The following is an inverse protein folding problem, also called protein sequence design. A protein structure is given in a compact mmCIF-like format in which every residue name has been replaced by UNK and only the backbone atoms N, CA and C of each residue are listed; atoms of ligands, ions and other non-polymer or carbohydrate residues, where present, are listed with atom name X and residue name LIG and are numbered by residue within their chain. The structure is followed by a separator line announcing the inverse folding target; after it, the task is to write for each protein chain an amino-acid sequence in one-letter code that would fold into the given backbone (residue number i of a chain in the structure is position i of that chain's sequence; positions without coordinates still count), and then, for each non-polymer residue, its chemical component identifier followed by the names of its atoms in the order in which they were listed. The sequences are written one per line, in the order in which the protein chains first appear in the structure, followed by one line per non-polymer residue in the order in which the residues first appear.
data_IF_476499729357
#
_entry.id   IF_476499729357
#
_cell.length_a   1.000
_cell.length_b   1.000
_cell.length_c   1.000
_cell.angle_alpha   90.00
_cell.angle_beta   90.00
_cell.angle_gamma   90.00
#
_symmetry.space_group_name_H-M   'P 1'
#
loop_
_entity.id
_entity.type
_entity.pdbx_description
1 polymer ?
#
# COMPACT_ATOMS: atom_id res chain seq x y z
N UNK A 1 9.08 13.95 23.56
CA UNK A 1 9.93 12.75 24.31
C UNK A 1 10.49 11.86 23.22
N UNK A 2 11.35 11.41 23.18
CA UNK A 2 11.80 9.91 22.40
C UNK A 2 11.39 8.78 23.04
N UNK A 3 10.02 8.19 22.35
CA UNK A 3 9.84 6.59 22.48
C UNK A 3 11.04 5.77 22.79
N UNK A 4 11.12 5.51 24.21
CA UNK A 4 12.53 4.31 24.05
C UNK A 4 12.08 3.03 23.13
N UNK A 5 10.60 2.78 22.89
CA UNK A 5 10.72 1.58 21.99
C UNK A 5 10.74 2.34 20.47
N UNK A 6 11.08 3.12 20.49
CA UNK A 6 11.57 3.67 18.83
C UNK A 6 12.33 2.69 17.89
N UNK A 7 12.24 1.80 16.89
CA UNK A 7 13.12 1.32 16.32
C UNK A 7 14.27 1.79 15.71
N UNK A 8 14.05 3.37 15.80
CA UNK A 8 15.33 4.42 15.09
C UNK A 8 15.74 5.56 16.01
N UNK A 9 17.05 5.59 16.90
CA UNK A 9 16.84 6.49 17.70
C UNK A 9 17.77 8.07 17.14
N UNK A 10 17.97 8.74 17.87
CA UNK A 10 19.24 9.51 17.53
C UNK A 10 20.51 9.27 18.16
N UNK A 11 21.49 9.35 17.43
CA UNK A 11 22.79 8.60 17.57
C UNK A 11 23.64 10.01 18.54
N UNK A 12 23.96 9.77 19.56
CA UNK A 12 24.77 10.52 20.78
C UNK A 12 26.02 10.45 21.07
N UNK A 13 26.45 9.36 20.37
CA UNK A 13 27.90 8.49 20.61
C UNK A 13 27.74 7.73 21.90
N UNK A 14 26.46 7.09 22.16
CA UNK A 14 25.78 6.05 22.89
C UNK A 14 26.55 4.87 22.59
N UNK A 15 27.00 3.98 23.31
CA UNK A 15 27.46 2.65 22.79
C UNK A 15 26.35 1.57 22.10
N UNK A 16 27.03 1.04 20.63
CA UNK A 16 26.52 0.50 19.89
C UNK A 16 26.86 -0.75 19.32
N UNK A 17 25.90 -1.61 18.45
CA UNK A 17 26.76 -2.94 17.83
C UNK A 17 27.74 -1.86 16.11
N UNK A 18 28.27 -2.07 15.82
CA UNK A 18 28.67 -1.45 14.93
C UNK A 18 28.15 -2.47 13.42
N UNK A 19 27.48 -1.75 12.63
CA UNK A 19 26.92 -2.40 11.05
C UNK A 19 27.99 -2.21 10.07
N UNK A 20 28.80 -2.96 9.36
CA UNK A 20 29.50 -3.15 8.22
C UNK A 20 29.00 -3.17 6.75
N UNK A 21 28.87 -2.55 6.06
CA UNK A 21 28.28 -2.39 4.64
C UNK A 21 29.71 -2.82 3.79
N UNK A 22 29.26 -3.96 2.90
CA UNK A 22 30.47 -4.09 1.76
C UNK A 22 29.79 -4.50 0.39
N UNK A 23 30.03 -4.03 -0.53
CA UNK A 23 29.77 -5.38 -1.94
C UNK A 23 31.25 -5.79 -2.10
N UNK A 24 31.01 -6.37 -3.30
CA UNK A 24 32.00 -7.06 -4.23
C UNK A 24 33.47 -6.79 -4.10
N UNK A 25 32.91 -4.99 -4.48
CA UNK A 25 34.46 -4.19 -5.06
C UNK A 25 35.29 -4.00 -3.71
N UNK A 26 34.49 -3.27 -2.66
CA UNK A 26 34.79 -2.97 -1.33
C UNK A 26 35.28 -4.48 -0.27
N UNK A 27 34.70 -5.86 -0.77
CA UNK A 27 34.84 -7.09 0.30
C UNK A 27 36.80 -7.16 0.51
N UNK A 28 37.54 -7.20 -0.40
CA UNK A 28 38.78 -7.81 -0.26
C UNK A 28 39.63 -6.26 0.46
N UNK A 29 39.22 -5.16 0.58
CA UNK A 29 39.69 -4.05 1.40
C UNK A 29 39.37 -4.04 3.09
N UNK A 30 37.85 -4.25 2.83
CA UNK A 30 37.27 -4.66 4.71
C UNK A 30 38.31 -5.96 4.89
N UNK A 31 38.34 -7.08 4.20
CA UNK A 31 39.26 -8.35 4.77
C UNK A 31 40.75 -8.00 5.52
N UNK A 32 41.33 -6.81 4.78
CA UNK A 32 42.78 -6.60 4.88
C UNK A 32 42.20 -6.14 6.07
N UNK A 33 41.40 -5.09 6.78
CA UNK A 33 41.40 -4.46 7.76
C UNK A 33 41.36 -5.53 9.31
N UNK A 34 40.52 -6.73 9.09
CA UNK A 34 40.50 -7.54 10.12
C UNK A 34 41.41 -8.18 10.36
N UNK A 35 41.65 -8.71 11.76
CA UNK A 35 42.43 -9.75 12.34
C UNK A 35 42.31 -11.04 11.65
N UNK A 36 43.17 -12.12 11.96
CA UNK A 36 43.52 -13.42 11.15
C UNK A 36 42.31 -14.28 12.02
N UNK A 37 41.63 -14.06 13.23
CA UNK A 37 41.17 -14.95 13.89
C UNK A 37 39.13 -14.55 13.27
N UNK A 38 39.23 -13.01 12.81
CA UNK A 38 37.98 -12.32 12.62
C UNK A 38 37.95 -13.10 10.63
N UNK A 39 38.70 -12.99 9.83
CA UNK A 39 38.58 -13.55 8.64
C UNK A 39 38.84 -14.86 8.89
N UNK A 40 39.28 -15.87 9.66
CA UNK A 40 38.78 -17.15 9.60
C UNK A 40 36.84 -17.27 10.25
N UNK A 41 36.98 -16.65 10.93
CA UNK A 41 35.26 -16.76 11.41
C UNK A 41 34.26 -16.27 10.17
N UNK A 42 34.59 -15.36 9.46
CA UNK A 42 34.06 -14.23 8.44
C UNK A 42 34.09 -15.71 7.05
N UNK A 43 34.80 -16.43 6.73
CA UNK A 43 35.71 -17.70 6.09
C UNK A 43 34.66 -18.66 6.53
N UNK A 44 34.44 -19.53 7.51
CA UNK A 44 33.38 -20.10 8.21
C UNK A 44 32.09 -20.20 8.05
N UNK A 45 31.50 -18.49 8.36
CA UNK A 45 30.46 -18.56 8.05
C UNK A 45 29.73 -18.50 5.97
N UNK A 46 31.03 -18.46 5.32
CA UNK A 46 31.33 -18.58 3.77
C UNK A 46 30.43 -17.30 3.54
N UNK A 47 31.50 -15.79 3.60
CA UNK A 47 30.56 -15.17 3.58
C UNK A 47 31.26 -14.28 1.99
N UNK A 48 30.75 -14.27 0.83
CA UNK A 48 31.21 -13.63 -0.53
C UNK A 48 30.69 -12.29 -0.59
N UNK A 49 30.21 -11.74 0.14
CA UNK A 49 29.58 -10.20 -0.22
C UNK A 49 28.44 -9.79 -1.37
N UNK A 50 27.37 -11.14 -0.78
CA UNK A 50 26.19 -11.02 -1.60
C UNK A 50 25.06 -10.09 -1.42
N UNK A 51 24.52 -9.44 -1.94
CA UNK A 51 23.49 -8.85 -1.20
C UNK A 51 22.47 -9.43 -0.22
N UNK A 52 22.25 -8.84 0.80
CA UNK A 52 21.50 -9.32 2.14
C UNK A 52 22.53 -10.59 2.77
N UNK A 53 23.30 -11.17 2.35
CA UNK A 53 24.63 -11.91 3.00
C UNK A 53 24.96 -11.02 4.30
N UNK A 54 24.82 -11.81 5.26
CA UNK A 54 25.25 -11.29 6.53
C UNK A 54 26.22 -12.24 7.42
N UNK A 55 26.92 -11.76 8.39
CA UNK A 55 27.86 -12.23 9.29
C UNK A 55 28.35 -11.65 10.87
N UNK A 56 28.39 -12.09 11.51
CA UNK A 56 28.60 -11.54 13.09
C UNK A 56 29.96 -12.24 12.96
N UNK A 57 30.79 -11.09 13.61
CA UNK A 57 32.28 -11.20 13.87
C UNK A 57 32.55 -10.96 15.05
N UNK A 58 33.16 -11.85 16.00
CA UNK A 58 33.94 -11.54 17.10
C UNK A 58 34.93 -10.35 16.87
N UNK A 59 34.89 -9.90 18.14
CA UNK A 59 35.51 -8.58 18.61
C UNK A 59 36.07 -8.02 19.96
N UNK A 60 37.21 -8.56 20.17
CA UNK A 60 37.54 -8.93 22.03
C UNK A 60 35.93 -8.98 22.74
N UNK A 61 35.60 -8.72 23.72
CA UNK A 61 34.49 -9.36 23.84
C UNK A 61 33.65 -9.42 23.44
N UNK A 62 33.47 -8.21 22.55
CA UNK A 62 31.85 -7.79 22.08
C UNK A 62 32.22 -8.38 20.51
N UNK A 63 31.59 -8.13 19.83
CA UNK A 63 30.86 -8.36 18.29
C UNK A 63 30.59 -7.04 17.25
N UNK A 64 30.81 -7.17 15.77
CA UNK A 64 30.23 -6.27 14.81
C UNK A 64 29.44 -6.92 13.77
N UNK A 65 28.46 -6.69 12.87
CA UNK A 65 28.15 -7.07 11.82
C UNK A 65 28.42 -6.93 10.58
N UNK A 66 28.49 -7.83 9.92
CA UNK A 66 28.75 -7.17 8.52
C UNK A 66 27.48 -7.64 7.21
N UNK A 67 27.43 -6.71 6.49
CA UNK A 67 26.39 -7.43 5.49
C UNK A 67 26.85 -6.89 4.14
N UNK A 68 26.56 -7.90 3.39
CA UNK A 68 26.65 -7.72 1.95
C UNK A 68 25.91 -6.51 0.93
N UNK A 69 25.91 -6.13 0.32
CA UNK A 69 25.20 -4.93 -0.24
C UNK A 69 25.51 -4.65 -1.76
N UNK A 70 24.61 -4.10 -2.56
CA UNK A 70 24.46 -4.36 -4.27
C UNK A 70 25.56 -3.67 -4.46
N UNK A 71 25.68 -1.81 -3.68
CA UNK A 71 26.57 -0.65 -3.93
C UNK A 71 26.38 0.04 -2.91
N UNK A 72 27.67 0.30 -2.19
CA UNK A 72 28.30 0.93 -1.10
C UNK A 72 27.68 2.09 -0.91
N UNK A 73 27.80 2.63 -2.04
CA UNK A 73 27.66 4.20 -2.69
C UNK A 73 26.29 4.73 -3.19
N UNK A 74 25.68 3.44 -3.72
CA UNK A 74 23.66 3.45 -3.43
C UNK A 74 23.39 2.97 -3.23
N UNK A 75 23.05 2.94 -1.38
CA UNK A 75 21.84 2.18 -0.83
C UNK A 75 20.44 2.37 -0.89
N UNK A 76 19.81 1.38 -1.38
CA UNK A 76 18.51 1.27 -1.29
C UNK A 76 17.71 1.18 0.25
N UNK A 77 16.65 1.42 0.27
CA UNK A 77 15.61 1.14 1.59
C UNK A 77 15.83 -0.21 1.81
N UNK A 78 16.47 -0.56 1.30
CA UNK A 78 15.77 -2.22 2.06
C UNK A 78 17.51 -2.98 2.53
N UNK A 79 18.69 -2.75 2.11
CA UNK A 79 19.74 -3.04 2.51
C UNK A 79 20.26 -3.51 3.57
N UNK A 80 19.57 -3.05 4.76
CA UNK A 80 19.95 -3.40 5.89
C UNK A 80 18.82 -4.46 6.18
N UNK A 81 17.94 -4.25 5.65
CA UNK A 81 16.68 -5.22 6.39
C UNK A 81 16.86 -6.44 6.75
N UNK A 82 17.74 -6.93 6.12
CA UNK A 82 17.64 -8.48 6.70
C UNK A 82 18.62 -8.37 8.02
N UNK A 83 19.67 -7.48 8.22
CA UNK A 83 19.84 -7.44 9.41
C UNK A 83 18.79 -6.77 10.50
N UNK A 84 17.89 -6.24 10.33
CA UNK A 84 16.75 -6.24 11.38
C UNK A 84 15.94 -7.17 11.83
N UNK A 85 16.11 -8.00 10.42
CA UNK A 85 15.41 -9.83 10.81
C UNK A 85 16.08 -10.74 11.53
N UNK A 86 17.41 -10.59 11.40
CA UNK A 86 18.06 -11.89 12.02
C UNK A 86 18.82 -11.42 13.05
N UNK A 87 19.11 -10.09 13.52
CA UNK A 87 20.55 -9.88 14.44
C UNK A 87 19.35 -10.09 15.82
N UNK A 88 20.34 -10.24 16.80
CA UNK A 88 19.63 -10.13 18.30
C UNK A 88 19.26 -9.08 18.98
N UNK A 89 18.18 -9.01 19.74
CA UNK A 89 18.17 -7.09 20.37
C UNK A 89 19.00 -6.92 20.59
N UNK A 90 18.95 -5.34 20.71
CA UNK A 90 20.19 -4.41 21.00
C UNK A 90 20.14 -3.45 19.99
N UNK A 91 21.08 -2.36 20.13
CA UNK A 91 21.49 -0.93 19.89
C UNK A 91 22.31 -0.78 18.92
N UNK A 92 21.98 0.07 17.37
CA UNK A 92 23.27 -0.64 16.13
C UNK A 92 23.14 0.77 15.60
N UNK A 93 24.52 0.53 14.90
CA UNK A 93 25.03 2.18 14.09
C UNK A 93 25.72 1.75 13.34
N UNK A 94 25.57 2.14 11.99
CA UNK A 94 25.97 2.11 10.74
C UNK A 94 27.93 2.36 10.83
N UNK A 95 29.00 1.45 10.90
CA UNK A 95 29.97 1.94 10.76
C UNK A 95 30.51 3.19 9.57
N UNK A 96 30.86 4.16 9.62
CA UNK A 96 31.61 4.91 8.81
C UNK A 96 30.87 5.87 7.98
N UNK A 97 29.55 5.52 8.23
CA UNK A 97 28.48 6.77 7.26
C UNK A 97 26.61 6.50 7.96
N UNK A 98 25.96 7.56 7.71
CA UNK A 98 24.85 7.35 8.21
C UNK A 98 23.96 6.82 7.64
N UNK A 99 22.79 6.03 7.99
CA UNK A 99 22.02 4.39 7.59
C UNK A 99 21.44 5.11 6.17
N UNK A 100 20.96 6.53 5.59
CA UNK A 100 19.99 6.86 4.58
C UNK A 100 19.16 6.12 5.02
N UNK A 101 18.66 5.95 3.27
CA UNK A 101 17.19 5.37 2.94
C UNK A 101 16.94 4.02 4.10
N UNK A 102 18.07 3.13 4.08
CA UNK A 102 18.32 1.86 5.22
C UNK A 102 17.67 2.01 6.45
N UNK A 103 16.97 2.97 6.90
CA UNK A 103 16.06 3.27 8.07
C UNK A 103 14.60 2.86 7.29
N UNK A 104 14.15 2.87 6.82
CA UNK A 104 13.00 2.73 6.06
C UNK A 104 12.99 0.77 6.31
N UNK A 105 13.93 0.10 5.49
CA UNK A 105 13.69 -1.32 5.72
C UNK A 105 14.27 -1.68 7.04
N UNK A 106 15.23 -0.68 7.79
CA UNK A 106 15.46 -1.90 9.57
C UNK A 106 13.95 -1.66 9.81
N UNK A 107 13.06 -0.50 10.17
CA UNK A 107 11.53 -0.70 10.83
C UNK A 107 10.68 -1.83 10.07
N UNK A 108 10.50 -1.89 8.68
CA UNK A 108 9.94 -2.26 7.99
C UNK A 108 9.62 -4.01 8.12
N UNK A 109 11.66 -4.25 8.41
CA UNK A 109 12.13 -5.67 8.42
C UNK A 109 11.83 -6.59 9.84
N UNK A 110 11.36 -5.23 10.75
CA UNK A 110 11.38 -6.07 12.16
C UNK A 110 9.54 -6.61 11.91
N UNK A 111 8.68 -5.93 10.98
CA UNK A 111 7.15 -6.22 11.36
C UNK A 111 6.75 -7.65 11.60
N UNK A 112 6.02 -7.64 11.84
CA UNK A 112 5.44 -9.44 11.97
C UNK A 112 3.84 -9.47 12.00
N UNK A 113 3.01 -9.88 11.78
CA UNK A 113 1.57 -10.20 11.72
C UNK A 113 1.43 -11.62 12.29
N UNK A 114 1.33 -11.40 14.00
CA UNK A 114 1.13 -12.50 14.96
C UNK A 114 0.12 -12.45 15.52
N UNK A 115 -0.48 -11.83 15.17
CA UNK A 115 -1.98 -12.19 16.01
C UNK A 115 -2.62 -12.71 16.46
N UNK A 116 -3.04 -14.06 15.41
CA UNK A 116 -3.53 -15.37 15.63
C UNK A 116 -2.43 -16.51 15.81
N UNK A 117 -1.50 -16.43 15.94
CA UNK A 117 -0.39 -17.19 16.58
C UNK A 117 -0.38 -17.38 17.46
N UNK A 118 -0.16 -18.39 18.83
CA UNK A 118 -0.38 -18.33 20.20
C UNK A 118 1.06 -18.39 20.81
N UNK A 119 2.06 -18.92 19.80
CA UNK A 119 3.51 -18.64 19.81
C UNK A 119 3.90 -17.82 19.66
N UNK A 120 3.56 -16.41 19.60
CA UNK A 120 3.90 -15.31 19.20
C UNK A 120 5.38 -15.47 19.70
N UNK A 121 6.44 -14.94 19.66
CA UNK A 121 7.52 -14.89 20.57
C UNK A 121 7.73 -13.13 20.42
N UNK A 122 7.94 -12.93 21.44
CA UNK A 122 8.49 -11.37 22.00
C UNK A 122 9.92 -11.39 21.02
N UNK A 123 10.58 -10.42 20.30
CA UNK A 123 11.55 -10.18 19.71
C UNK A 123 11.95 -8.92 20.28
N UNK A 124 12.81 -8.76 21.09
CA UNK A 124 13.48 -7.46 21.53
C UNK A 124 13.86 -6.72 20.43
N UNK A 125 13.62 -5.29 20.59
CA UNK A 125 13.68 -4.59 19.34
C UNK A 125 15.26 -4.06 18.84
N UNK A 126 15.11 -4.39 17.97
CA UNK A 126 16.75 -4.06 17.28
C UNK A 126 16.69 -2.15 16.72
N UNK A 127 17.25 -1.77 17.41
CA UNK A 127 17.37 -0.06 17.46
C UNK A 127 18.64 0.69 16.65
N UNK A 128 18.17 0.99 15.39
CA UNK A 128 19.20 1.57 14.65
C UNK A 128 19.65 3.27 14.62
N UNK A 129 20.64 3.75 15.01
CA UNK A 129 21.27 5.21 15.50
C UNK A 129 21.32 5.70 14.20
N UNK A 130 20.84 7.12 13.65
CA UNK A 130 21.53 8.17 12.99
C UNK A 130 21.42 9.40 13.11
N UNK A 131 22.77 10.14 12.96
CA UNK A 131 22.78 11.71 13.29
C UNK A 131 21.71 12.67 12.59
N UNK A 132 21.10 11.97 11.60
CA UNK A 132 20.02 12.45 10.52
C UNK A 132 18.68 12.24 11.86
N UNK A 133 18.58 13.42 13.10
CA UNK A 133 17.79 13.66 13.57
C UNK A 133 16.14 13.99 12.87
N UNK A 134 16.37 14.84 11.65
CA UNK A 134 15.19 15.72 10.92
C UNK A 134 14.81 14.11 10.11
N UNK A 135 15.06 13.48 9.67
CA UNK A 135 15.07 11.95 9.14
C UNK A 135 14.08 11.07 9.73
N UNK A 136 13.95 11.15 11.29
CA UNK A 136 13.61 10.01 12.05
C UNK A 136 12.02 10.09 11.99
N UNK A 137 11.34 11.01 12.39
CA UNK A 137 9.68 11.37 12.54
C UNK A 137 9.20 11.15 10.84
N UNK A 138 9.48 11.22 9.93
CA UNK A 138 9.31 11.46 8.34
C UNK A 138 9.80 9.93 8.30
N UNK A 139 10.57 8.84 8.18
CA UNK A 139 11.01 7.66 7.99
C UNK A 139 9.73 6.66 8.70
N UNK A 140 9.73 6.94 10.27
CA UNK A 140 8.94 6.58 11.04
C UNK A 140 7.34 6.35 10.56
N UNK A 141 7.27 7.66 10.39
CA UNK A 141 5.60 7.71 9.59
C UNK A 141 5.46 7.31 8.44
N UNK A 142 6.04 7.34 7.80
CA UNK A 142 6.33 6.32 6.13
C UNK A 142 6.42 4.50 6.53
N UNK A 143 7.27 4.27 7.38
CA UNK A 143 7.24 2.69 7.60
C UNK A 143 5.89 2.49 8.63
N UNK A 144 5.13 3.44 9.17
CA UNK A 144 3.94 2.90 9.89
C UNK A 144 2.92 3.19 9.08
N UNK A 145 2.50 3.50 7.91
CA UNK A 145 1.86 3.37 6.87
C UNK A 145 1.94 2.73 6.17
N UNK A 146 3.26 1.98 5.56
CA UNK A 146 3.31 0.26 5.07
C UNK A 146 2.96 -0.44 6.05
N UNK A 147 2.99 -0.14 7.54
CA UNK A 147 2.72 -1.55 8.42
C UNK A 147 1.12 -1.73 8.67
N UNK A 148 0.47 -0.69 9.06
CA UNK A 148 -1.09 -0.22 8.74
C UNK A 148 -1.58 -0.80 7.13
N UNK A 149 -1.28 -1.12 6.17
CA UNK A 149 -1.32 -1.65 5.12
C UNK A 149 -1.25 -3.13 5.11
N UNK A 150 -0.35 -3.56 5.65
CA UNK A 150 -0.03 -4.91 5.67
C UNK A 150 -0.92 -5.52 6.81
N UNK A 151 -1.15 -4.72 8.09
CA UNK A 151 -2.14 -5.37 9.09
C UNK A 151 -3.50 -5.14 8.62
N UNK A 152 -4.08 -4.65 8.10
CA UNK A 152 -5.45 -4.37 7.16
C UNK A 152 -5.54 -5.62 6.31
N UNK A 153 -4.09 -5.61 5.38
CA UNK A 153 -4.78 -6.90 4.48
C UNK A 153 -4.34 -8.11 4.98
N UNK A 154 -3.89 -8.01 6.11
CA UNK A 154 -3.48 -9.88 6.65
C UNK A 154 -4.67 -10.44 7.25
N UNK A 155 -5.37 -9.20 8.07
CA UNK A 155 -6.41 -9.66 8.64
C UNK A 155 -7.69 -10.23 8.22
N UNK A 156 -7.89 -11.46 8.43
CA UNK A 156 -8.92 -12.38 7.58
C UNK A 156 -10.31 -11.52 7.58
N UNK A 157 -11.01 -11.68 6.86
CA UNK A 157 -12.35 -10.78 5.88
C UNK A 157 -13.06 -10.91 7.40
N UNK A 158 -13.61 -12.16 8.00
CA UNK A 158 -14.15 -12.17 9.05
C UNK A 158 -13.84 -11.27 10.01
N UNK A 159 -12.85 -10.54 10.43
CA UNK A 159 -11.94 -9.74 11.41
C UNK A 159 -12.11 -8.34 10.59
N UNK A 160 -12.22 -8.61 9.18
CA UNK A 160 -11.89 -7.35 8.52
C UNK A 160 -13.41 -6.82 7.51
N UNK A 161 -14.19 -6.76 8.16
CA UNK A 161 -15.31 -6.40 7.08
C UNK A 161 -15.83 -4.53 6.79
N UNK A 162 -16.72 -4.76 6.20
CA UNK A 162 -16.90 -3.21 5.84
C UNK A 162 -17.27 -2.40 7.47
N UNK A 163 -17.76 -2.67 8.71
CA UNK A 163 -17.45 -2.13 9.95
C UNK A 163 -16.40 -2.03 10.50
N UNK A 164 -15.07 -3.41 10.22
CA UNK A 164 -14.04 -3.03 11.14
C UNK A 164 -13.38 -1.84 10.09
N UNK A 165 -13.38 -1.73 8.23
CA UNK A 165 -12.65 -1.12 7.92
C UNK A 165 -13.60 0.47 8.29
N UNK A 166 -14.53 0.79 8.68
CA UNK A 166 -15.02 2.06 9.29
C UNK A 166 -14.52 2.22 10.71
N UNK A 167 -14.16 1.53 11.48
CA UNK A 167 -14.13 1.15 13.21
C UNK A 167 -12.33 1.64 12.80
N UNK A 168 -11.31 1.86 11.64
CA UNK A 168 -10.04 1.62 11.44
C UNK A 168 -10.11 3.11 11.14
N UNK A 169 -10.87 3.56 9.88
CA UNK A 169 -11.13 4.88 9.70
C UNK A 169 -11.33 6.17 10.74
N UNK A 170 -12.87 5.90 11.62
CA UNK A 170 -12.60 6.55 12.79
C UNK A 170 -11.69 6.56 13.66
N UNK A 171 -10.90 5.19 14.24
CA UNK A 171 -9.62 5.18 15.01
C UNK A 171 -9.06 6.65 14.54
N UNK A 172 -9.04 6.27 13.56
CA UNK A 172 -7.59 7.06 12.62
C UNK A 172 -7.65 8.91 13.05
N UNK A 173 -9.17 9.14 11.91
CA UNK A 173 -9.94 10.25 12.42
C UNK A 173 -10.11 10.93 14.41
N UNK A 174 -10.30 9.70 14.71
CA UNK A 174 -10.05 10.72 16.14
C UNK A 174 -8.55 11.12 16.90
N UNK A 175 -7.83 9.91 15.97
CA UNK A 175 -6.12 10.26 16.32
C UNK A 175 -5.83 11.73 15.76
N UNK A 176 -6.27 12.57 14.89
CA UNK A 176 -6.21 13.33 13.80
C UNK A 176 -7.26 14.56 14.27
N UNK A 177 -8.06 14.44 14.41
CA UNK A 177 -9.14 15.29 14.65
C UNK A 177 -9.71 15.89 13.65
N UNK A 178 -9.54 14.57 12.60
CA UNK A 178 -10.66 14.24 10.83
C UNK A 178 -12.17 14.21 11.66
N UNK A 179 -12.83 14.70 10.75
CA UNK A 179 -14.84 14.59 10.82
C UNK A 179 -14.99 12.62 9.87
N UNK A 180 -15.34 12.33 10.53
CA UNK A 180 -16.42 11.06 9.50
C UNK A 180 -17.63 10.87 9.64
N UNK A 181 -18.36 10.72 7.74
CA UNK A 181 -19.11 11.00 7.78
C UNK A 181 -19.59 9.46 6.78
N UNK A 182 -20.37 8.53 7.32
CA UNK A 182 -20.86 7.10 6.93
C UNK A 182 -22.37 7.39 6.39
N UNK A 183 -22.16 6.43 5.19
CA UNK A 183 -23.64 6.44 4.75
C UNK A 183 -24.24 4.84 4.93
N UNK A 184 -24.72 4.11 5.28
CA UNK A 184 -25.03 3.05 5.25
C UNK A 184 -26.73 2.62 5.04
N UNK A 185 -26.82 1.41 5.12
CA UNK A 185 -28.78 1.13 5.27
C UNK A 185 -29.42 1.63 4.02
N UNK A 186 -30.51 1.99 4.24
CA UNK A 186 -31.38 2.40 2.92
C UNK A 186 -31.24 3.50 2.30
N UNK A 187 -30.25 4.58 2.77
CA UNK A 187 -29.99 5.86 1.98
C UNK A 187 -28.77 5.55 1.33
N UNK A 188 -27.87 4.50 1.30
CA UNK A 188 -26.85 3.63 0.68
C UNK A 188 -27.25 3.57 -1.12
N UNK A 189 -28.69 2.75 -0.38
CA UNK A 189 -29.47 2.65 -2.09
C UNK A 189 -29.47 3.52 -2.78
N UNK A 190 -30.08 4.70 -2.23
CA UNK A 190 -30.12 5.97 -2.55
C UNK A 190 -29.11 6.63 -3.10
N UNK A 191 -28.13 7.07 -2.02
CA UNK A 191 -26.83 7.79 -2.61
C UNK A 191 -25.41 7.29 -3.20
N UNK A 192 -25.33 6.01 -3.35
CA UNK A 192 -25.04 4.73 -3.61
C UNK A 192 -25.10 4.09 -4.15
N UNK A 193 -25.92 3.62 -4.71
CA UNK A 193 -26.74 2.50 -5.74
C UNK A 193 -25.62 1.62 -5.96
N UNK A 194 -24.68 2.02 -6.61
CA UNK A 194 -23.49 0.76 -6.88
C UNK A 194 -22.64 -0.06 -5.63
N UNK A 195 -22.18 0.87 -4.83
CA UNK A 195 -22.17 0.46 -3.54
C UNK A 195 -22.84 -0.59 -2.66
N UNK A 196 -24.37 0.15 -3.25
CA UNK A 196 -25.58 -0.72 -2.16
C UNK A 196 -25.62 -2.30 -3.09
N UNK A 197 -25.72 -2.13 -4.42
CA UNK A 197 -25.82 -3.50 -5.54
C UNK A 197 -24.78 -4.56 -5.28
N UNK A 198 -23.68 -3.88 -5.31
CA UNK A 198 -22.82 -4.89 -5.03
C UNK A 198 -22.40 -5.88 -3.61
N UNK A 199 -23.06 -4.74 -2.30
CA UNK A 199 -22.60 -5.06 -1.26
C UNK A 199 -24.00 -6.29 -0.36
N UNK A 200 -24.83 -5.78 -1.39
CA UNK A 200 -26.48 -6.36 -0.68
C UNK A 200 -26.57 -7.70 -0.50
N UNK A 201 -25.43 -8.16 -0.87
CA UNK A 201 -26.00 -9.95 -0.59
C UNK A 201 -25.08 -10.54 0.98
N UNK A 202 -24.10 -9.23 1.04
CA UNK A 202 -23.56 -9.68 2.14
C UNK A 202 -24.69 -9.63 3.72
N UNK A 203 -23.42 -10.61 4.51
CA UNK A 203 -24.65 -10.90 5.77
C UNK A 203 -24.72 -9.77 6.40
N UNK A 204 -25.46 -9.41 7.73
CA UNK A 204 -26.14 -8.32 8.27
C UNK A 204 -24.70 -7.29 9.09
N UNK A 205 -24.00 -8.49 9.63
CA UNK A 205 -22.81 -7.90 10.31
C UNK A 205 -21.72 -7.30 9.37
N UNK A 206 -22.42 -7.52 7.74
CA UNK A 206 -21.13 -7.20 7.08
C UNK A 206 -21.75 -6.46 5.96
N UNK A 207 -22.76 -5.70 6.54
CA UNK A 207 -23.50 -4.73 5.54
C UNK A 207 -22.87 -3.55 4.93
N UNK A 208 -22.63 -3.31 3.75
CA UNK A 208 -22.01 -2.07 2.96
C UNK A 208 -22.56 -0.77 3.54
N UNK A 209 -21.46 0.16 3.05
CA UNK A 209 -20.99 1.50 3.78
C UNK A 209 -20.69 2.19 2.80
N UNK A 210 -20.52 3.11 2.51
CA UNK A 210 -19.61 4.38 2.27
C UNK A 210 -19.30 5.08 3.37
N UNK A 211 -17.90 5.02 3.49
CA UNK A 211 -17.18 6.02 4.72
C UNK A 211 -16.29 7.16 3.88
N UNK A 212 -16.34 8.49 4.09
CA UNK A 212 -15.65 9.39 4.08
C UNK A 212 -15.18 10.21 5.35
N UNK A 213 -13.82 10.66 5.46
CA UNK A 213 -12.98 11.27 5.98
C UNK A 213 -12.79 12.59 6.00
N UNK A 214 -12.53 13.68 6.68
CA UNK A 214 -12.30 14.89 6.10
C UNK A 214 -11.26 15.63 7.11
N UNK A 215 -10.19 16.35 6.54
CA UNK A 215 -9.39 16.99 7.03
C UNK A 215 -8.53 17.67 6.75
N UNK A 216 -8.04 18.99 7.48
CA UNK A 216 -7.37 20.51 6.95
C UNK A 216 -7.95 21.52 6.72
N UNK A 217 -7.27 22.59 6.56
CA UNK A 217 -7.61 23.73 6.44
C UNK A 217 -8.65 23.70 5.03
N UNK A 218 -9.53 24.53 5.03
CA UNK A 218 -10.54 24.78 4.08
C UNK A 218 -10.21 25.63 3.13
N UNK A 219 -9.12 26.25 3.30
CA UNK A 219 -8.26 26.64 2.20
C UNK A 219 -7.52 26.22 1.80
N UNK A 220 -6.99 25.42 1.90
CA UNK A 220 -5.62 24.44 1.32
C UNK A 220 -6.42 23.67 0.17
N UNK A 221 -5.18 23.89 -0.78
CA UNK A 221 -5.67 22.63 -2.24
C UNK A 221 -6.64 21.51 -1.90
N UNK A 222 -7.59 21.14 -1.99
CA UNK A 222 -8.62 19.77 -2.43
C UNK A 222 -7.50 18.84 -2.43
N UNK A 223 -7.61 17.62 -2.20
CA UNK A 223 -7.11 16.17 -2.59
C UNK A 223 -8.09 14.93 -2.26
N UNK A 224 -8.54 14.10 -2.92
CA UNK A 224 -9.11 13.14 -2.45
C UNK A 224 -8.39 11.94 -2.60
N UNK A 225 -8.30 10.85 -1.59
CA UNK A 225 -7.69 9.93 -1.70
C UNK A 225 -9.29 8.80 -2.16
N UNK A 226 -8.97 7.84 -3.02
CA UNK A 226 -10.23 6.90 -2.89
C UNK A 226 -9.62 5.28 -2.67
N UNK A 227 -9.77 4.37 -1.98
CA UNK A 227 -9.55 3.43 -1.63
C UNK A 227 -10.93 2.32 -2.01
N UNK A 228 -10.83 1.34 -2.74
CA UNK A 228 -11.18 -0.20 -2.92
C UNK A 228 -11.31 -0.74 -1.70
N UNK A 229 -12.82 -1.01 -1.09
CA UNK A 229 -12.73 -1.53 0.05
C UNK A 229 -13.93 -2.66 -0.23
N UNK A 230 -13.23 -3.67 -0.86
CA UNK A 230 -14.63 -4.86 -0.71
C UNK A 230 -13.62 -5.85 0.12
N UNK A 231 -14.22 -6.44 1.11
CA UNK A 231 -13.60 -6.85 2.42
C UNK A 231 -13.27 -8.65 2.09
N UNK A 232 -14.28 -8.71 1.03
CA UNK A 232 -14.14 -10.47 0.72
C UNK A 232 -14.82 -10.37 -0.66
N UNK A 233 -14.15 -11.37 -1.56
CA UNK A 233 -14.37 -10.99 -2.58
C UNK A 233 -14.62 -12.45 -3.62
N UNK A 234 -15.76 -12.82 -3.47
CA UNK A 234 -16.45 -14.33 -3.96
C UNK A 234 -16.19 -14.24 -5.37
N UNK A 235 -16.17 -13.04 -6.16
CA UNK A 235 -16.67 -12.67 -7.52
C UNK A 235 -17.93 -12.78 -7.69
N UNK A 236 -18.77 -12.78 -6.81
CA UNK A 236 -20.54 -12.65 -6.77
C UNK A 236 -21.02 -14.32 -7.64
N UNK A 237 -22.11 -13.54 -8.42
CA UNK A 237 -22.67 -15.30 -9.03
C UNK A 237 -21.70 -15.60 -10.04
N UNK A 238 -21.30 -14.67 -10.67
CA UNK A 238 -19.56 -15.17 -11.79
C UNK A 238 -19.01 -15.88 -10.73
N UNK A 239 -19.00 -16.63 -9.90
CA UNK A 239 -17.94 -16.76 -8.50
C UNK A 239 -16.41 -17.57 -9.44
N UNK A 240 -15.58 -16.99 -8.28
CA UNK A 240 -14.18 -17.33 -8.33
C UNK A 240 -14.23 -18.85 -8.21
N UNK A 241 -12.99 -18.97 -9.10
CA UNK A 241 -12.60 -20.85 -8.87
C UNK A 241 -11.57 -20.28 -7.09
N UNK A 242 -11.42 -22.07 -6.41
CA UNK A 242 -11.30 -21.90 -5.53
C UNK A 242 -9.42 -21.18 -4.76
N UNK A 243 -8.88 -21.71 -5.97
CA UNK A 243 -7.09 -20.93 -6.20
C UNK A 243 -7.49 -18.99 -5.96
N UNK A 244 -8.56 -18.66 -7.03
CA UNK A 244 -8.62 -17.33 -7.30
C UNK A 244 -9.47 -16.60 -5.97
N UNK A 245 -9.86 -17.42 -5.15
CA UNK A 245 -10.81 -16.67 -3.85
C UNK A 245 -9.79 -17.02 -2.83
N UNK A 246 -8.85 -17.91 -2.94
CA UNK A 246 -7.99 -17.84 -1.29
C UNK A 246 -7.19 -16.76 -1.02
N UNK A 247 -7.33 -15.99 -1.99
CA UNK A 247 -6.36 -14.59 -1.36
C UNK A 247 -7.47 -13.14 -1.30
N UNK A 248 -8.34 -13.52 -1.37
CA UNK A 248 -9.68 -12.12 -1.25
C UNK A 248 -9.76 -11.53 -0.45
N UNK A 249 -9.37 -12.13 0.62
CA UNK A 249 -9.42 -11.05 1.95
C UNK A 249 -8.33 -9.64 1.64
N UNK A 250 -7.73 -9.50 0.95
CA UNK A 250 -6.92 -8.63 0.40
C UNK A 250 -7.15 -8.05 -0.45
N UNK A 251 -8.98 -8.06 -0.98
CA UNK A 251 -10.06 -7.16 -2.12
C UNK A 251 -9.66 -5.44 -1.34
N UNK A 252 -9.79 -5.30 -0.10
CA UNK A 252 -9.77 -4.54 0.20
C UNK A 252 -8.36 -3.09 0.79
N UNK A 253 -7.23 -3.83 -0.35
CA UNK A 253 -6.33 -3.31 -0.11
C UNK A 253 -6.14 -2.41 -0.47
N UNK A 254 -7.00 -1.51 -1.74
CA UNK A 254 -6.97 -0.07 -2.46
C UNK A 254 -7.16 0.58 -0.76
N UNK A 255 -8.53 0.29 -0.44
CA UNK A 255 -8.82 1.03 0.66
C UNK A 255 -7.68 1.25 1.76
N UNK A 256 -7.18 -0.47 2.14
CA UNK A 256 -5.99 -0.29 2.93
C UNK A 256 -4.67 0.84 2.75
N UNK A 257 -4.85 1.19 1.24
CA UNK A 257 -3.34 2.11 1.09
C UNK A 257 -4.12 3.41 0.95
N UNK A 258 -5.38 4.12 0.86
CA UNK A 258 -5.92 5.15 0.99
C UNK A 258 -5.95 5.71 2.66
N UNK A 259 -6.49 4.39 3.08
CA UNK A 259 -6.29 4.73 4.88
C UNK A 259 -5.17 5.27 5.58
N UNK A 260 -3.92 4.34 4.84
CA UNK A 260 -2.57 4.46 5.14
C UNK A 260 -1.78 5.68 4.80
N UNK A 261 -2.17 5.99 3.16
CA UNK A 261 -1.58 7.35 3.33
C UNK A 261 -2.39 8.69 3.73
N UNK A 262 -3.78 8.55 4.01
CA UNK A 262 -4.26 9.45 4.76
C UNK A 262 -3.66 10.01 5.99
N UNK A 263 -3.84 8.81 6.71
CA UNK A 263 -2.99 8.65 8.10
C UNK A 263 -1.74 9.42 8.37
N UNK A 264 -0.74 9.26 7.01
CA UNK A 264 0.58 9.64 6.42
C UNK A 264 0.60 10.83 6.40
N UNK A 265 -0.17 11.67 5.52
CA UNK A 265 -0.58 12.78 5.02
C UNK A 265 -0.78 13.25 6.20
N UNK A 266 -1.33 13.23 7.36
CA UNK A 266 -1.90 14.19 8.81
C UNK A 266 -0.74 13.95 9.63
N UNK A 267 -0.53 12.71 9.71
CA UNK A 267 0.91 12.33 10.65
C UNK A 267 1.69 14.02 10.19
N UNK A 268 1.91 14.00 9.23
CA UNK A 268 3.33 14.82 8.60
C UNK A 268 2.46 16.20 7.92
N UNK A 269 1.18 16.36 8.45
CA UNK A 269 0.86 17.92 8.64
C UNK A 269 1.10 18.89 7.26
N UNK A 270 0.70 17.93 6.26
CA UNK A 270 0.54 18.21 4.54
C UNK A 270 -0.38 19.10 4.45
N UNK A 271 -0.24 20.30 3.78
CA UNK A 271 -1.04 21.60 3.60
C UNK A 271 -2.17 21.25 2.47
N UNK A 272 -2.47 20.62 2.93
CA UNK A 272 -3.79 19.81 1.93
C UNK A 272 -5.64 19.68 2.72
N UNK A 273 -6.42 19.87 1.76
CA UNK A 273 -8.08 19.80 2.70
C UNK A 273 -7.77 18.25 2.05
N UNK A 274 -7.31 17.37 2.51
CA UNK A 274 -7.87 15.99 2.88
C UNK A 274 -9.27 15.54 2.53
N UNK A 275 -9.93 14.43 1.44
CA UNK A 275 -10.69 13.66 1.60
C UNK A 275 -10.77 12.36 1.47
N UNK A 276 -10.66 11.51 2.19
CA UNK A 276 -10.61 10.30 2.08
C UNK A 276 -11.83 9.75 1.86
N UNK A 277 -12.07 8.62 0.90
CA UNK A 277 -12.99 7.35 0.70
C UNK A 277 -12.83 6.51 0.18
N UNK A 278 -13.81 5.84 0.98
CA UNK A 278 -14.17 3.78 1.18
C UNK A 278 -15.50 3.20 1.10
N UNK A 279 -15.81 3.04 -0.13
CA UNK A 279 -16.91 2.15 -0.23
C UNK A 279 -16.33 0.66 0.28
N UNK A 280 -17.02 0.41 0.96
CA UNK A 280 -16.43 -0.76 1.88
C UNK A 280 -17.60 -1.69 1.88
N UNK A 281 -17.40 -2.80 0.71
CA UNK A 281 -18.57 -3.82 0.82
C UNK A 281 -17.98 -5.42 1.06
N UNK A 282 -18.98 -6.32 0.70
CA UNK A 282 -18.44 -7.24 0.90
C UNK A 282 -19.28 -8.40 -0.33
N UNK A 283 -18.50 -8.55 -1.84
CA UNK A 283 -19.00 -9.27 -2.54
C UNK A 283 -19.34 -10.83 -2.83
N UNK A 284 -20.81 -10.65 -2.05
CA UNK A 284 -21.23 -12.13 -1.93
C UNK A 284 -21.90 -12.93 -2.66
N UNK A 285 -22.21 -14.35 -2.33
CA UNK A 285 -23.30 -15.15 -3.15
C UNK A 285 -24.68 -15.27 -2.38
N UNK A 286 -25.84 -15.28 -2.22
CA UNK A 286 -26.70 -15.04 -2.12
C UNK A 286 -28.06 -14.79 -2.95
N UNK A 287 -29.41 -15.32 -2.67
CA UNK A 287 -30.66 -14.88 -3.32
C UNK A 287 -30.48 -13.07 -3.91
N UNK A 288 -30.07 -12.36 -2.78
CA UNK A 288 -30.71 -11.41 -3.21
C UNK A 288 -29.15 -10.56 -4.07
N UNK A 289 -28.34 -11.21 -4.96
CA UNK A 289 -26.87 -10.94 -5.46
C UNK A 289 -27.49 -10.40 -6.85
N UNK A 290 -26.64 -9.45 -6.66
CA UNK A 290 -26.57 -8.82 -8.78
C UNK A 290 -26.00 -9.86 -9.52
N UNK A 291 -26.64 -9.58 -10.75
CA UNK A 291 -26.45 -11.00 -11.32
C UNK A 291 -26.24 -10.17 -13.13
N UNK A 292 -25.45 -11.03 -13.70
CA UNK A 292 -25.21 -10.81 -14.87
C UNK A 292 -26.58 -10.42 -15.79
N UNK A 293 -26.50 -9.45 -16.81
CA UNK A 293 -27.74 -9.00 -17.16
C UNK A 293 -28.54 -7.57 -16.21
N UNK A 294 -27.90 -6.98 -15.41
CA UNK A 294 -28.50 -6.13 -14.29
C UNK A 294 -28.03 -5.10 -14.97
N UNK A 295 -29.28 -4.08 -14.67
CA UNK A 295 -28.43 -2.33 -15.14
C UNK A 295 -28.72 -1.86 -13.86
N UNK A 296 -27.54 -1.15 -13.56
CA UNK A 296 -27.49 -0.78 -12.37
C UNK A 296 -27.20 1.05 -12.47
N UNK A 297 -28.29 1.72 -11.57
CA UNK A 297 -27.97 3.08 -12.17
C UNK A 297 -26.44 3.47 -10.66
N UNK A 298 -25.91 4.53 -11.04
CA UNK A 298 -24.68 5.28 -10.69
C UNK A 298 -24.97 6.16 -9.99
N UNK A 299 -24.22 7.06 -8.66
CA UNK A 299 -24.21 8.07 -8.52
C UNK A 299 -24.42 9.26 -9.70
N UNK A 300 -23.50 9.12 -11.01
CA UNK A 300 -23.02 10.05 -11.76
C UNK A 300 -24.19 9.98 -12.53
N UNK A 301 -25.63 9.35 -12.09
CA UNK A 301 -26.87 8.57 -13.42
C UNK A 301 -26.49 8.30 -14.39
N UNK A 302 -25.21 7.76 -15.07
CA UNK A 302 -24.89 6.58 -15.43
C UNK A 302 -25.93 5.44 -15.26
N UNK A 303 -26.20 4.38 -16.60
CA UNK A 303 -26.46 3.61 -16.34
C UNK A 303 -25.49 1.78 -16.52
N UNK A 304 -25.31 1.37 -16.08
CA UNK A 304 -24.03 0.28 -16.45
C UNK A 304 -24.76 -1.24 -16.12
N UNK A 305 -24.12 -2.31 -17.00
CA UNK A 305 -25.12 -3.59 -17.44
C UNK A 305 -23.57 -4.17 -17.05
N UNK A 306 -24.17 -5.06 -15.88
CA UNK A 306 -23.43 -6.27 -15.33
C UNK A 306 -23.03 -6.98 -16.68
N UNK A 307 -21.93 -7.16 -16.71
CA UNK A 307 -21.80 -8.43 -17.67
C UNK A 307 -20.46 -9.45 -16.71
N UNK A 308 -20.10 -8.82 -15.71
CA UNK A 308 -19.81 -9.94 -14.88
C UNK A 308 -19.67 -9.64 -13.13
N UNK A 309 -20.24 -10.06 -12.58
CA UNK A 309 -20.68 -9.77 -11.02
C UNK A 309 -18.72 -9.78 -10.36
N UNK A 310 -17.63 -10.59 -10.81
CA UNK A 310 -16.68 -10.42 -10.37
C UNK A 310 -15.62 -9.29 -10.78
N UNK A 311 -16.32 -8.43 -11.50
CA UNK A 311 -15.81 -6.61 -11.71
C UNK A 311 -16.52 -5.76 -11.19
N UNK A 312 -16.51 -6.06 -9.70
CA UNK A 312 -17.32 -5.35 -8.55
C UNK A 312 -16.28 -4.08 -8.50
N UNK A 313 -15.45 -4.21 -8.17
CA UNK A 313 -14.26 -2.99 -7.59
C UNK A 313 -14.64 -2.10 -8.03
N UNK A 314 -15.06 -1.86 -9.76
CA UNK A 314 -15.08 -0.69 -10.16
C UNK A 314 -16.30 0.37 -10.24
N UNK A 315 -17.19 -0.86 -9.79
CA UNK A 315 -18.63 -0.24 -9.57
C UNK A 315 -18.79 0.93 -8.55
N UNK A 316 -18.03 -0.03 -7.33
CA UNK A 316 -18.50 0.71 -6.15
C UNK A 316 -17.07 1.90 -6.00
N UNK A 317 -16.22 1.58 -6.83
CA UNK A 317 -15.10 3.32 -6.77
C UNK A 317 -16.30 4.04 -7.81
N UNK A 318 -16.47 3.82 -8.84
CA UNK A 318 -17.40 4.46 -9.97
C UNK A 318 -18.47 5.80 -8.59
N UNK A 319 -19.03 5.29 -7.80
CA UNK A 319 -19.93 6.35 -7.15
C UNK A 319 -19.09 6.95 -6.17
N UNK A 320 -18.00 6.33 -5.69
CA UNK A 320 -16.97 7.02 -4.86
C UNK A 320 -15.97 7.93 -5.64
N UNK A 321 -15.78 7.89 -6.89
CA UNK A 321 -15.20 8.63 -8.05
C UNK A 321 -15.74 9.88 -7.97
N UNK A 322 -17.15 9.40 -8.49
CA UNK A 322 -18.07 10.50 -8.42
C UNK A 322 -18.28 11.24 -7.55
N UNK A 323 -18.75 10.95 -5.98
CA UNK A 323 -18.94 11.65 -5.04
C UNK A 323 -17.52 12.77 -4.69
N UNK A 324 -16.25 12.41 -5.00
CA UNK A 324 -14.94 13.03 -4.96
C UNK A 324 -15.07 14.02 -5.82
N UNK A 325 -15.24 13.96 -7.23
CA UNK A 325 -15.70 14.97 -8.05
C UNK A 325 -16.30 15.82 -7.74
N UNK A 326 -17.64 15.94 -7.36
CA UNK A 326 -18.78 16.87 -6.66
C UNK A 326 -17.80 17.92 -6.07
N UNK A 327 -16.89 17.38 -5.27
CA UNK A 327 -15.85 18.56 -4.34
C UNK A 327 -15.03 19.19 -5.02
N UNK A 328 -14.87 19.06 -6.26
CA UNK A 328 -13.89 19.54 -7.52
C UNK A 328 -12.47 19.71 -6.60
N UNK A 329 -11.72 18.34 -6.15
CA UNK A 329 -10.42 18.51 -5.91
C UNK A 329 -9.45 18.64 -7.31
N UNK A 330 -8.61 19.79 -6.60
CA UNK A 330 -6.83 19.58 -7.88
C UNK A 330 -6.95 17.89 -8.36
N UNK A 331 -6.50 16.59 -6.95
CA UNK A 331 -5.96 15.85 -7.25
C UNK A 331 -7.08 14.79 -7.06
N UNK A 332 -7.69 13.59 -7.53
CA UNK A 332 -8.04 12.39 -7.57
C UNK A 332 -6.60 11.46 -7.09
N UNK A 333 -6.48 10.68 -6.06
CA UNK A 333 -5.42 9.45 -6.52
C UNK A 333 -6.43 8.32 -5.87
N UNK A 334 -6.71 7.44 -6.42
CA UNK A 334 -7.21 6.13 -6.09
C UNK A 334 -6.31 4.77 -5.99
N UNK A 335 -6.82 4.12 -5.35
CA UNK A 335 -6.50 2.17 -5.20
C UNK A 335 -7.04 1.57 -4.97
N UNK A 336 -6.76 0.20 -5.65
CA UNK A 336 -7.52 -0.68 -6.12
C UNK A 336 -6.93 -2.14 -6.44
N UNK A 337 -7.03 -3.29 -5.62
CA UNK A 337 -7.21 -4.33 -6.03
C UNK A 337 -7.74 -5.10 -7.37
N UNK A 338 -7.95 -3.90 -8.76
CA UNK A 338 -8.85 -3.97 -9.71
C UNK A 338 -8.55 -5.37 -10.39
N UNK A 339 -7.71 -5.60 -11.11
CA UNK A 339 -7.02 -6.22 -12.62
C UNK A 339 -6.60 -7.28 -11.74
N UNK A 340 -6.61 -8.60 -11.99
CA UNK A 340 -5.67 -10.58 -12.67
C UNK A 340 -5.05 -9.54 -13.46
N UNK A 341 -5.74 -8.95 -14.95
CA UNK A 341 -4.80 -8.43 -15.95
C UNK A 341 -3.48 -7.96 -15.98
N UNK A 342 -3.21 -6.51 -14.84
CA UNK A 342 -2.08 -5.93 -14.81
C UNK A 342 -1.28 -6.89 -13.76
N UNK A 343 -1.75 -7.21 -13.05
CA UNK A 343 -0.49 -9.10 -12.37
C UNK A 343 -0.36 -9.57 -13.60
N UNK A 344 -0.77 -9.96 -14.64
CA UNK A 344 0.11 -10.69 -15.84
C UNK A 344 0.71 -9.73 -16.34
N UNK A 345 0.26 -8.97 -16.66
CA UNK A 345 1.52 -7.76 -17.30
C UNK A 345 2.65 -7.41 -16.83
N UNK A 346 2.20 -7.06 -15.63
CA UNK A 346 3.92 -6.29 -14.24
C UNK A 346 4.42 -7.12 -13.39
N UNK A 347 3.49 -8.07 -12.97
CA UNK A 347 3.72 -9.16 -11.95
C UNK A 347 3.24 -8.96 -10.84
N UNK A 348 3.78 -9.70 -9.38
CA UNK A 348 3.53 -8.86 -8.10
C UNK A 348 3.86 -7.90 -7.79
N UNK A 349 5.00 -7.53 -7.97
CA UNK A 349 5.74 -6.53 -7.01
C UNK A 349 6.09 -4.86 -7.61
N UNK A 350 5.43 -4.60 -9.14
CA UNK A 350 5.38 -3.46 -9.70
C UNK A 350 3.74 -3.07 -10.13
N UNK A 351 3.04 -2.37 -9.41
CA UNK A 351 1.64 -2.09 -9.38
C UNK A 351 1.65 -1.18 -10.39
N UNK A 352 0.12 -1.30 -11.73
CA UNK A 352 0.16 -0.06 -12.54
C UNK A 352 -0.40 0.98 -12.36
N UNK A 353 0.03 2.18 -12.97
CA UNK A 353 -0.13 3.32 -12.55
C UNK A 353 -1.13 3.48 -14.29
N UNK A 354 -2.18 4.18 -13.70
CA UNK A 354 -2.97 5.50 -14.67
C UNK A 354 -2.84 6.89 -14.20
N UNK A 355 -2.84 7.69 -15.45
CA UNK A 355 -3.10 8.76 -14.95
C UNK A 355 -3.58 9.68 -16.26
N UNK A 356 -4.71 10.60 -15.72
CA UNK A 356 -4.80 11.88 -17.08
C UNK A 356 -3.87 12.65 -17.66
N UNK A 357 -2.76 13.02 -16.70
CA UNK A 357 -2.11 14.40 -16.93
C UNK A 357 -0.38 13.04 -16.73
N UNK A 358 0.44 13.58 -17.99
CA UNK A 358 1.37 13.15 -18.08
C UNK A 358 2.22 13.70 -16.83
N UNK A 359 2.33 14.79 -16.38
CA UNK A 359 3.06 15.14 -15.03
C UNK A 359 2.83 14.56 -13.83
N UNK A 360 1.60 14.20 -13.91
CA UNK A 360 1.55 13.27 -12.74
C UNK A 360 1.61 11.83 -12.72
N UNK A 361 1.77 11.38 -14.06
CA UNK A 361 2.50 10.22 -14.14
C UNK A 361 4.04 10.08 -13.81
N UNK A 362 4.48 11.12 -14.05
CA UNK A 362 6.03 11.01 -14.24
C UNK A 362 6.19 11.29 -12.62
N UNK A 363 5.81 12.40 -12.01
CA UNK A 363 6.05 12.73 -10.41
C UNK A 363 5.88 11.60 -9.70
N UNK A 364 4.89 10.65 -9.88
CA UNK A 364 4.50 9.64 -9.34
C UNK A 364 5.70 8.61 -9.76
N UNK A 365 5.81 8.16 -10.74
CA UNK A 365 7.48 7.35 -11.19
C UNK A 365 8.36 7.63 -10.30
N UNK A 366 8.74 9.03 -11.02
CA UNK A 366 10.03 10.51 -9.79
C UNK A 366 10.28 9.40 -8.39
N UNK A 367 8.88 10.03 -7.58
CA UNK A 367 8.66 9.77 -6.33
C UNK A 367 9.15 8.21 -5.82
N UNK A 368 8.10 7.58 -6.45
CA UNK A 368 8.55 5.74 -6.22
C UNK A 368 9.89 5.43 -6.73
N UNK A 369 10.53 5.97 -7.71
CA UNK A 369 11.86 5.57 -8.10
C UNK A 369 12.97 5.87 -6.92
N UNK A 370 12.50 7.09 -6.53
CA UNK A 370 13.53 7.94 -4.90
C UNK A 370 13.36 6.98 -3.98
N UNK A 371 12.20 6.34 -3.71
CA UNK A 371 11.58 5.78 -2.67
C UNK A 371 11.94 4.33 -2.74
N UNK A 372 12.31 3.50 -3.65
CA UNK A 372 12.13 1.71 -3.48
C UNK A 372 10.88 1.31 -3.92
N UNK A 373 9.88 1.98 -4.13
CA UNK A 373 8.64 1.48 -4.40
C UNK A 373 8.26 1.98 -5.89
N UNK A 374 8.58 1.43 -6.68
CA UNK A 374 8.12 1.72 -8.42
C UNK A 374 6.95 1.43 -8.97
N UNK A 375 6.41 2.31 -9.27
CA UNK A 375 5.07 2.09 -10.57
C UNK A 375 5.37 1.89 -11.95
N UNK A 376 4.41 1.20 -12.78
CA UNK A 376 4.49 1.68 -13.89
C UNK A 376 3.44 1.87 -15.11
N UNK A 377 3.78 2.97 -15.56
CA UNK A 377 2.21 3.54 -16.59
C UNK A 377 1.94 2.61 -17.35
N UNK A 378 0.83 2.33 -17.04
CA UNK A 378 -0.03 1.59 -18.61
C UNK A 378 -0.68 3.04 -19.15
N UNK A 379 -1.29 2.56 -20.18
CA UNK A 379 -2.27 3.54 -21.38
C UNK A 379 -3.78 4.01 -20.88
N UNK A 380 -4.12 5.30 -21.11
CA UNK A 380 -5.59 5.09 -20.81
C UNK A 380 -5.74 5.12 -22.46
N UNK A 381 -5.80 4.42 -23.49
CA UNK A 381 -6.17 4.42 -24.58
C UNK A 381 -7.26 4.21 -25.27
N UNK A 382 -8.02 5.85 -25.46
CA UNK A 382 -9.05 6.09 -26.01
C UNK A 382 -9.85 5.18 -26.54
N UNK A 383 -9.10 4.53 -28.09
CA UNK A 383 -10.06 3.24 -28.36
C UNK A 383 -10.37 2.12 -27.43
N UNK A 384 -9.56 2.28 -26.63
CA UNK A 384 -10.41 0.63 -25.95
C UNK A 384 -11.77 1.56 -24.88
N UNK A 385 -11.70 2.46 -25.08
CA UNK A 385 -13.67 3.04 -25.24
C UNK A 385 -14.88 1.82 -25.16
N UNK A 386 -14.43 1.95 -26.64
CA UNK A 386 -15.34 0.95 -27.32
C UNK A 386 -16.01 -0.45 -26.96
N UNK A 387 -14.95 -1.17 -26.22
CA UNK A 387 -15.11 -2.23 -25.55
C UNK A 387 -16.35 -1.92 -24.33
N UNK A 388 -16.55 -0.97 -23.87
CA UNK A 388 -17.19 -0.34 -22.71
C UNK A 388 -18.34 -0.38 -23.40
N UNK A 389 -18.98 -0.22 -24.71
CA UNK A 389 -20.27 -0.08 -25.42
C UNK A 389 -20.91 -1.34 -24.92
N UNK A 390 -21.99 -0.72 -24.31
CA UNK A 390 -23.61 -1.63 -23.98
C UNK A 390 -24.56 -1.35 -24.77
N UNK A 391 -25.40 -2.22 -25.82
CA UNK A 391 -26.70 -2.02 -26.48
C UNK A 391 -27.89 -1.81 -25.50
N UNK A 392 -27.77 -2.12 -24.38
CA UNK A 392 -28.77 -1.31 -23.76
C UNK A 392 -28.44 -0.71 -22.08
N UNK A 393 -27.46 -0.23 -21.90
CA UNK A 393 -26.92 0.79 -21.05
C UNK A 393 -25.72 1.96 -21.41
N UNK A 394 -25.64 2.77 -20.61
CA UNK A 394 -24.27 3.22 -21.05
C UNK A 394 -23.23 2.91 -21.10
N UNK A 395 -22.95 1.83 -20.43
CA UNK A 395 -21.12 1.40 -20.95
C UNK A 395 -21.66 -0.15 -19.51
N UNK A 396 -21.19 -1.39 -20.23
CA UNK A 396 -20.62 -2.19 -19.18
C UNK A 396 -20.07 -2.54 -18.55
N UNK A 397 -19.64 -2.89 -17.45
CA UNK A 397 -18.73 -2.83 -16.39
C UNK A 397 -17.79 -3.96 -16.82
N UNK A 398 -17.75 -4.88 -17.50
CA UNK A 398 -16.64 -5.62 -18.21
C UNK A 398 -16.65 -6.00 -19.49
N UNK A 399 -15.52 -5.47 -20.48
CA UNK A 399 -15.59 -6.04 -21.77
C UNK A 399 -15.42 -8.08 -22.07
N UNK A 400 -16.40 -8.13 -22.70
CA UNK A 400 -16.38 -9.78 -23.19
C UNK A 400 -15.07 -10.63 -23.54
N UNK A 401 -14.06 -9.22 -24.15
CA UNK A 401 -12.60 -9.93 -24.27
C UNK A 401 -11.56 -9.66 -23.60
N UNK A 402 -10.76 -10.54 -23.08
CA UNK A 402 -9.97 -10.68 -22.53
C UNK A 402 -8.44 -9.58 -22.56
N UNK A 403 -8.56 -9.20 -23.42
CA UNK A 403 -7.92 -8.36 -23.93
C UNK A 403 -7.70 -6.67 -23.17
N UNK A 404 -6.55 -6.12 -23.03
CA UNK A 404 -6.52 -4.39 -22.31
C UNK A 404 -7.06 -4.61 -20.95
N UNK A 405 -7.35 -5.51 -19.95
CA UNK A 405 -8.49 -5.93 -18.97
C UNK A 405 -7.83 -4.63 -18.26
N UNK A 406 -6.47 -4.62 -18.12
CA UNK A 406 -6.09 -3.27 -16.95
C UNK A 406 -6.41 -1.77 -17.44
N UNK A 407 -6.50 -1.40 -18.51
CA UNK A 407 -6.76 -0.11 -19.51
C UNK A 407 -8.05 -0.13 -19.24
N UNK A 408 -8.94 -1.36 -19.70
CA UNK A 408 -10.64 -0.81 -20.22
C UNK A 408 -10.69 -0.82 -18.26
N UNK A 409 -10.84 -1.65 -17.95
CA UNK A 409 -10.68 -1.17 -15.67
C UNK A 409 -10.45 0.07 -15.81
N UNK A 410 -9.55 1.23 -15.77
CA UNK A 410 -8.76 2.12 -15.72
C UNK A 410 -9.76 3.01 -16.96
N UNK A 411 -10.14 3.05 -17.78
CA UNK A 411 -11.13 3.72 -18.62
C UNK A 411 -12.49 3.59 -18.36
N UNK A 412 -13.32 2.76 -17.66
CA UNK A 412 -14.48 2.67 -16.76
C UNK A 412 -14.08 3.88 -15.67
N UNK A 413 -13.54 4.05 -14.58
CA UNK A 413 -13.19 4.37 -13.67
C UNK A 413 -12.88 6.01 -13.94
N UNK A 414 -12.48 6.37 -15.03
CA UNK A 414 -12.36 7.47 -15.75
C UNK A 414 -13.70 8.34 -16.05
N UNK A 415 -14.32 7.19 -16.46
CA UNK A 415 -16.37 7.46 -17.08
C UNK A 415 -16.67 8.26 -15.62
N UNK A 416 -16.22 7.92 -14.40
CA UNK A 416 -16.20 9.07 -13.04
C UNK A 416 -16.04 9.63 -12.59
N UNK A 417 -15.40 10.16 -13.15
CA UNK A 417 -14.28 11.51 -12.68
C UNK A 417 -14.58 12.41 -13.19
N UNK A 418 -14.78 13.15 -12.55
CA UNK A 418 -15.46 14.69 -13.19
C UNK A 418 -14.95 15.19 -14.13
N UNK A 419 -15.06 15.86 -15.26
CA UNK A 419 -14.04 16.62 -16.55
C UNK A 419 -13.14 18.00 -15.68
N UNK A 420 -12.01 17.63 -16.40
CA UNK A 420 -10.52 18.58 -16.11
C UNK A 420 -9.79 18.24 -14.82
N UNK A 421 -10.80 17.36 -13.73
CA UNK A 421 -10.15 16.72 -12.90
C UNK A 421 -8.72 16.29 -13.30
N UNK A 422 -7.65 16.84 -12.08
CA UNK A 422 -6.30 15.71 -12.52
C UNK A 422 -6.44 14.27 -11.59
N UNK A 423 -5.87 13.04 -12.18
CA UNK A 423 -6.53 11.55 -11.43
C UNK A 423 -5.64 10.60 -11.84
N UNK A 424 -5.70 9.89 -10.73
CA UNK A 424 -3.91 9.01 -10.82
C UNK A 424 -4.62 7.40 -10.07
N UNK A 425 -4.57 6.23 -11.15
CA UNK A 425 -4.80 5.23 -10.30
C UNK A 425 -4.14 4.47 -9.95
N UNK A 426 -3.96 3.47 -9.25
CA UNK A 426 -2.74 2.38 -9.19
C UNK A 426 -3.74 1.01 -8.44
N UNK A 427 -3.34 0.57 -9.74
CA UNK A 427 -3.86 -1.15 -9.69
C UNK A 427 -2.85 -2.00 -8.84
N UNK A 428 -2.91 -1.53 -7.73
CA UNK A 428 -1.99 -2.54 -6.61
C UNK A 428 -2.28 -4.43 -6.27
N UNK A 429 -1.19 -4.59 -6.38
CA UNK A 429 -2.00 -6.55 -5.93
C UNK A 429 -2.09 -6.41 -4.34
N UNK A 430 -1.79 -5.53 -3.73
CA UNK A 430 -1.54 -5.02 -2.12
C UNK A 430 -1.10 -6.66 -1.82
N UNK A 431 -0.19 -7.49 -2.30
CA UNK A 431 0.24 -8.49 -1.59
C UNK A 431 1.92 -9.38 -2.50
N UNK A 432 2.44 -9.73 -1.34
CA UNK A 432 3.68 -10.12 -2.22
C UNK A 432 3.33 -12.25 -1.57
N UNK A 433 3.60 -12.51 -2.85
CA UNK A 433 3.81 -13.82 -2.73
C UNK A 433 4.81 -14.39 -2.08
N UNK A 434 5.88 -14.27 -1.92
CA UNK A 434 7.05 -14.66 -1.16
C UNK A 434 8.00 -13.56 -0.95
N UNK A 435 8.35 -13.65 0.34
CA UNK A 435 9.21 -13.00 1.32
C UNK A 435 10.63 -12.73 0.97
N UNK A 436 10.71 -11.10 1.72
CA UNK A 436 11.95 -10.57 0.60
C UNK A 436 12.18 -9.97 2.02
N UNK A 437 13.82 -9.11 2.41
CA UNK A 437 14.24 -8.56 3.46
C UNK A 437 13.09 -7.33 3.52
N UNK A 438 12.76 -7.22 4.46
CA UNK A 438 12.54 -5.64 5.03
C UNK A 438 10.52 -6.10 4.25
N UNK A 439 9.79 -6.68 3.48
CA UNK A 439 9.16 -7.22 2.97
C UNK A 439 8.46 -8.42 2.81
N UNK A 440 7.77 -8.86 3.91
CA UNK A 440 7.39 -10.34 4.25
C UNK A 440 6.48 -10.98 3.19
N UNK A 441 6.19 -12.28 3.19
CA UNK A 441 4.95 -12.63 2.40
C UNK A 441 3.99 -12.46 3.28
N UNK A 442 2.66 -11.70 2.34
CA UNK A 442 1.57 -11.14 3.08
C UNK A 442 0.96 -10.00 2.47
N UNK A 443 0.38 -9.07 2.93
CA UNK A 443 -0.05 -7.94 2.60
C UNK A 443 1.18 -7.11 2.68
N UNK A 444 1.14 -6.31 1.64
CA UNK A 444 2.43 -5.02 1.12
C UNK A 444 1.74 -3.46 0.35
N UNK A 445 2.40 -3.15 1.00
CA UNK A 445 2.38 -1.34 0.44
C UNK A 445 2.74 -0.98 -0.88
N UNK A 446 2.27 -1.31 -1.93
CA UNK A 446 3.00 -1.42 -3.70
C UNK A 446 2.45 0.25 -3.99
N UNK A 447 2.79 1.27 -4.43
CA UNK A 447 2.94 2.99 -4.88
C UNK A 447 2.50 3.47 -3.72
N UNK A 448 2.52 2.99 -2.66
CA UNK A 448 1.85 3.95 -1.24
C UNK A 448 3.02 4.97 -1.13
N UNK A 449 4.22 4.84 -1.45
CA UNK A 449 5.42 5.88 -0.93
C UNK A 449 5.55 6.51 -2.39
N UNK A 450 5.37 6.17 -3.40
CA UNK A 450 5.02 6.77 -5.15
C UNK A 450 3.98 7.90 -4.51
N UNK A 451 2.77 7.77 -4.21
CA UNK A 451 2.04 8.65 -3.77
C UNK A 451 1.97 9.81 -2.87
N UNK A 452 3.16 9.21 -1.77
CA UNK A 452 2.90 10.01 -0.72
C UNK A 452 4.38 11.18 -1.32
N UNK A 453 5.55 10.31 -1.81
CA UNK A 453 6.27 11.20 -2.75
C UNK A 453 6.04 12.22 -3.38
N UNK A 454 5.08 12.02 -4.43
CA UNK A 454 4.53 12.78 -5.46
C UNK A 454 3.57 14.43 -4.56
N UNK A 455 2.96 13.80 -3.38
CA UNK A 455 2.06 14.57 -2.55
C UNK A 455 2.72 15.58 -1.35
N UNK A 456 3.96 15.16 -1.53
CA UNK A 456 4.66 16.11 -0.70
C UNK A 456 5.91 16.86 -1.79
N UNK A 457 6.02 16.86 -2.93
CA UNK A 457 6.68 17.46 -4.35
C UNK A 457 5.83 18.36 -4.74
N UNK A 458 4.05 18.24 -4.23
CA UNK A 458 3.39 19.10 -5.12
C UNK A 458 2.57 19.88 -3.73
N UNK A 459 2.68 19.89 -2.48
CA UNK A 459 2.07 20.41 -1.76
C UNK A 459 2.77 20.50 0.04
N UNK A 460 3.98 20.05 -0.38
CA UNK A 460 4.96 19.95 1.25
C UNK A 460 6.26 21.08 1.15
#
# INVERSE_FOLDING_TARGET
MTDKHALIQPDRGQPATALHLVDKATLPDFLKSLNPGQRAALMAQKFEGGGYEHAIIPDGDGWFAVAGVANVNDLSSWCMAKLADVLPGGTYRRAGAEPGKALHGWVTGQYRFDRYRKDAKDTEPRILLTKDVARIEPVLAEAAAVLVVRDLVNTPAEDMGPLQLESEVRALAKRHHAEVHVVAGDSLEHDYPMVHAVGRAAARSHAPRMIEMEWGDPKHPRVAIVGKGVCFDSGGLDIKPSSGMALMKKDMGGAAHAIALAGLIMALGLKIRLHLLVPAVENAISGNAFRPGDILRSRAGLSVEITNTDAEGRLVLGDALTRASELKPELIIDFATLTGAARVALGPDLPALFARRSETAQGLITAGLERDDPCWQLPLHEGYREYLKSDVADLLNAPASGFAGASTAALFLDQFVGEGLDWAHFDTFAWRPAAKPGRPKGGDALGLRAAWGLLKARYG
#
